data_IF_747361044839
#
_entry.id   IF_747361044839
#
_cell.length_a   1.000
_cell.length_b   1.000
_cell.length_c   1.000
_cell.angle_alpha   90.00
_cell.angle_beta   90.00
_cell.angle_gamma   90.00
#
_symmetry.space_group_name_H-M   'P 1'
#
loop_
_entity.id
_entity.type
_entity.pdbx_description
1 polymer ?
#
# COMPACT_ATOMS: atom_id res chain seq x y z
N UNK A 1 0.69 9.67 17.72
CA UNK A 1 2.07 10.45 17.69
C UNK A 1 3.13 9.61 17.64
N UNK A 2 4.27 10.48 17.00
CA UNK A 2 5.02 9.17 17.19
C UNK A 2 6.26 10.34 18.01
N UNK A 3 6.24 9.36 18.80
CA UNK A 3 6.53 9.17 20.47
C UNK A 3 8.61 10.00 20.39
N UNK A 4 8.88 8.99 19.51
CA UNK A 4 10.40 8.76 19.40
C UNK A 4 11.01 9.84 18.05
N UNK A 5 10.33 10.31 17.30
CA UNK A 5 10.77 11.08 16.30
C UNK A 5 11.34 10.82 15.31
N UNK A 6 11.50 9.27 15.17
CA UNK A 6 11.97 8.55 14.18
C UNK A 6 11.16 8.43 12.79
N UNK A 7 10.50 8.79 12.37
CA UNK A 7 9.68 8.59 11.41
C UNK A 7 8.74 7.88 11.12
N UNK A 8 8.75 6.89 12.01
CA UNK A 8 8.11 5.69 11.92
C UNK A 8 7.22 5.25 12.82
N UNK A 9 5.94 4.51 13.15
CA UNK A 9 4.77 4.52 13.94
C UNK A 9 4.81 2.91 14.04
N UNK A 10 5.36 2.52 15.60
CA UNK A 10 5.19 1.26 15.86
C UNK A 10 3.54 0.87 16.33
N UNK A 11 3.58 -0.21 16.56
CA UNK A 11 2.14 -1.11 17.53
C UNK A 11 2.01 -0.28 18.64
N UNK A 12 2.80 0.00 19.23
CA UNK A 12 2.97 0.25 20.52
C UNK A 12 1.84 1.69 21.02
N UNK A 13 2.68 2.82 19.40
CA UNK A 13 2.40 4.11 19.24
C UNK A 13 0.64 4.12 18.74
N UNK A 14 0.80 3.20 17.65
CA UNK A 14 -0.58 2.50 17.11
C UNK A 14 -1.52 2.20 17.75
N UNK A 15 -2.95 3.09 18.10
CA UNK A 15 -3.82 2.21 19.24
C UNK A 15 -5.23 2.88 17.81
N UNK A 16 -6.12 1.63 18.81
CA UNK A 16 -7.70 2.12 18.07
C UNK A 16 -7.42 1.26 16.61
N UNK A 17 -8.45 1.53 15.74
CA UNK A 17 -8.68 0.85 14.35
C UNK A 17 -7.12 0.84 13.82
N UNK A 18 -6.85 2.29 13.92
CA UNK A 18 -5.11 2.12 12.99
C UNK A 18 -4.27 0.85 13.54
N UNK A 19 -4.70 0.30 14.67
CA UNK A 19 -3.78 -1.15 15.20
C UNK A 19 -4.66 -1.90 13.77
N UNK A 20 -5.47 -1.92 13.35
CA UNK A 20 -6.20 -2.97 12.90
C UNK A 20 -5.80 -2.80 11.29
N UNK A 21 -5.57 -1.48 10.65
CA UNK A 21 -4.58 -0.87 9.39
C UNK A 21 -3.54 -1.26 9.61
N UNK A 22 -2.88 -1.37 10.90
CA UNK A 22 -1.38 -1.70 10.61
C UNK A 22 -0.62 -2.90 9.95
N UNK A 23 -1.55 -4.25 10.60
CA UNK A 23 -1.22 -4.70 9.48
C UNK A 23 -0.93 -5.14 7.67
N UNK A 24 -2.35 -4.04 7.42
CA UNK A 24 -2.07 -3.46 5.60
C UNK A 24 -0.99 -2.75 5.38
N UNK A 25 -0.42 -2.02 6.36
CA UNK A 25 0.58 -0.77 6.35
C UNK A 25 2.25 -1.83 6.12
N UNK A 26 1.98 -2.36 7.04
CA UNK A 26 3.28 -3.08 7.40
C UNK A 26 3.46 -4.00 6.74
N UNK A 27 3.81 -4.32 5.59
CA UNK A 27 4.38 -4.97 4.76
C UNK A 27 5.63 -5.85 5.20
N UNK A 28 6.61 -5.92 5.73
CA UNK A 28 7.54 -6.33 6.11
C UNK A 28 7.31 -7.35 7.55
N UNK A 29 5.94 -6.89 8.43
CA UNK A 29 5.58 -7.19 9.78
C UNK A 29 6.61 -7.57 10.82
N UNK A 30 7.31 -6.24 10.86
CA UNK A 30 8.61 -5.93 11.74
C UNK A 30 7.45 -5.40 13.32
N UNK A 31 6.48 -4.75 12.61
CA UNK A 31 6.23 -4.00 13.91
C UNK A 31 6.05 -2.10 14.12
N UNK A 32 6.33 -1.96 12.69
CA UNK A 32 6.45 -0.59 13.27
C UNK A 32 6.11 -0.05 11.51
N UNK A 33 5.16 0.96 11.02
CA UNK A 33 5.03 1.91 9.69
C UNK A 33 6.10 2.63 9.69
N UNK A 34 7.33 2.35 8.39
CA UNK A 34 8.20 3.61 8.21
C UNK A 34 7.23 4.43 7.18
N UNK A 35 7.68 5.68 6.94
CA UNK A 35 7.79 6.39 5.16
C UNK A 35 7.72 5.94 4.22
N UNK A 36 8.79 4.32 4.57
CA UNK A 36 8.92 4.06 3.19
C UNK A 36 8.04 3.32 2.90
N UNK A 37 7.17 2.21 3.86
CA UNK A 37 6.36 1.53 3.66
C UNK A 37 4.90 2.11 3.10
N UNK A 38 4.88 3.66 4.11
CA UNK A 38 3.54 4.39 3.68
C UNK A 38 3.95 4.69 1.99
N UNK A 39 4.51 5.00 1.74
CA UNK A 39 5.34 5.90 0.24
C UNK A 39 5.28 4.61 -0.49
N UNK A 40 5.34 3.32 -0.47
CA UNK A 40 5.36 2.20 -0.85
C UNK A 40 4.06 1.45 -0.86
N UNK A 41 3.00 2.15 -0.38
CA UNK A 41 1.44 1.55 -0.54
C UNK A 41 2.04 0.68 -1.74
N UNK A 42 1.29 -0.37 -1.75
CA UNK A 42 0.98 -1.41 -3.23
C UNK A 42 -0.13 -0.36 -4.12
N UNK A 43 0.81 0.42 -4.63
CA UNK A 43 0.31 1.14 -6.03
C UNK A 43 -0.49 -0.02 -6.81
N UNK A 44 -2.01 -0.22 -6.31
CA UNK A 44 -2.43 -1.60 -7.64
C UNK A 44 -1.45 -1.74 -8.72
N UNK A 45 -0.48 -2.16 -9.15
CA UNK A 45 -0.13 -2.66 -10.26
C UNK A 45 -0.74 -3.48 -11.01
N UNK A 46 -2.10 -2.81 -11.63
CA UNK A 46 -2.53 -2.27 -12.92
C UNK A 46 -2.08 -1.97 -13.41
N UNK A 47 -0.77 -1.96 -13.96
CA UNK A 47 -0.42 -1.86 -15.12
C UNK A 47 -0.95 -3.70 -15.67
N UNK A 48 -2.30 -3.04 -16.34
CA UNK A 48 -3.15 -3.51 -17.55
C UNK A 48 -2.65 -2.49 -18.44
N UNK A 49 -1.58 -2.53 -19.32
CA UNK A 49 -1.28 -1.92 -20.72
C UNK A 49 -2.13 -3.14 -21.61
N UNK A 50 -2.69 -1.71 -22.14
CA UNK A 50 -3.06 -2.31 -23.41
C UNK A 50 -3.64 -3.63 -23.77
N UNK A 51 -5.04 -4.08 -23.71
CA UNK A 51 -5.85 -4.61 -24.32
C UNK A 51 -6.21 -3.48 -26.03
N UNK A 52 -4.93 -3.66 -26.14
CA UNK A 52 -5.03 -2.91 -27.48
C UNK A 52 -4.27 -4.44 -28.50
N UNK A 53 -5.42 -5.28 -29.42
CA UNK A 53 -5.01 -6.08 -30.05
C UNK A 53 -6.65 -7.13 -30.04
N UNK A 54 -7.45 -6.71 -31.70
CA UNK A 54 -8.58 -7.67 -32.01
C UNK A 54 -8.80 -6.51 -33.10
N UNK A 55 -9.15 -5.51 -34.27
CA UNK A 55 -9.71 -5.47 -35.01
C UNK A 55 -11.10 -6.29 -35.00
N UNK A 56 -12.50 -6.08 -34.58
CA UNK A 56 -13.21 -6.82 -34.99
C UNK A 56 -12.94 -5.94 -36.70
N UNK A 57 -13.29 -7.04 -37.76
CA UNK A 57 -13.60 -6.35 -39.16
C UNK A 57 -15.01 -5.68 -39.05
N UNK A 58 -15.56 -4.76 -40.03
CA UNK A 58 -16.68 -4.85 -39.89
C UNK A 58 -17.23 -6.01 -40.70
N UNK A 59 -18.55 -6.47 -40.35
CA UNK A 59 -19.55 -7.09 -40.61
C UNK A 59 -20.23 -6.70 -42.10
N UNK A 60 -20.18 -7.00 -43.00
CA UNK A 60 -20.40 -6.69 -44.75
C UNK A 60 -22.09 -6.90 -44.56
#
# INVERSE_FOLDING_TARGET
>A
MDINRDGKLSKLEVTGPLLEDFDKFDLNKDGFITKEELGEEPKPKGERPERGSGERPPRR
#
